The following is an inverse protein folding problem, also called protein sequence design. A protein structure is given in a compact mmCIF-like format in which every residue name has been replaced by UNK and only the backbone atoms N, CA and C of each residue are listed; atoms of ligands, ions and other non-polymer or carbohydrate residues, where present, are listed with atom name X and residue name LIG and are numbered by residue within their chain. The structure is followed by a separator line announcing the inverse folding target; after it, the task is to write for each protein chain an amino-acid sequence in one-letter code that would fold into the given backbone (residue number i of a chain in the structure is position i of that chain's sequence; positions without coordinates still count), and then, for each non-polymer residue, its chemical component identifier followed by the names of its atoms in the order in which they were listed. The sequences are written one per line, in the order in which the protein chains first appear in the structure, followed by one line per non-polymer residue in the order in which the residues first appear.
data_IF_529659486227
#
_entry.id   IF_529659486227
#
_cell.length_a   1.000
_cell.length_b   1.000
_cell.length_c   1.000
_cell.angle_alpha   90.00
_cell.angle_beta   90.00
_cell.angle_gamma   90.00
#
_symmetry.space_group_name_H-M   'P 1'
#
loop_
_entity.id
_entity.type
_entity.pdbx_description
1 polymer ?
#
# COMPACT_ATOMS: atom_id res chain seq x y z
N UNK A 1 -18.89 -14.02 7.08
CA UNK A 1 -18.46 -14.06 8.41
C UNK A 1 -17.18 -14.83 7.99
N UNK A 2 -17.20 -15.55 6.60
CA UNK A 2 -15.94 -15.97 6.36
C UNK A 2 -14.28 -14.77 6.31
N UNK A 3 -14.50 -14.45 5.44
CA UNK A 3 -13.50 -12.97 5.30
C UNK A 3 -13.08 -12.73 6.55
N UNK A 4 -13.86 -12.65 7.65
CA UNK A 4 -13.42 -11.58 8.84
C UNK A 4 -12.66 -12.66 9.75
N UNK A 5 -13.06 -14.21 9.64
CA UNK A 5 -12.43 -15.61 10.16
C UNK A 5 -10.83 -15.06 9.18
N UNK A 6 -10.76 -15.01 8.70
CA UNK A 6 -9.51 -15.43 7.30
C UNK A 6 -9.12 -14.07 8.15
N UNK A 7 -9.46 -12.82 8.28
CA UNK A 7 -8.25 -11.80 8.82
C UNK A 7 -8.18 -11.70 9.69
N UNK A 8 -8.70 -12.44 11.05
CA UNK A 8 -7.99 -12.72 12.33
C UNK A 8 -7.42 -14.21 12.14
N UNK A 9 -7.00 -15.01 11.13
CA UNK A 9 -6.42 -16.18 10.90
C UNK A 9 -5.05 -15.11 10.34
N UNK A 10 -5.26 -14.21 9.47
CA UNK A 10 -3.91 -13.75 8.68
C UNK A 10 -3.35 -13.10 10.08
N UNK A 11 -3.85 -12.77 11.00
CA UNK A 11 -3.15 -11.51 11.35
C UNK A 11 -2.77 -12.22 12.93
N UNK A 12 -3.34 -13.45 13.25
CA UNK A 12 -2.26 -14.59 14.34
C UNK A 12 -1.07 -14.81 13.51
N UNK A 13 -1.89 -15.58 12.13
CA UNK A 13 -0.42 -15.89 11.82
C UNK A 13 0.91 -15.27 11.23
N UNK A 14 0.62 -13.95 10.86
CA UNK A 14 1.68 -13.07 10.93
C UNK A 14 2.48 -12.42 11.93
N UNK A 15 1.83 -12.02 13.20
CA UNK A 15 1.95 -12.26 14.41
C UNK A 15 3.14 -13.38 15.37
N UNK A 16 2.93 -14.61 15.13
CA UNK A 16 3.26 -15.58 15.13
C UNK A 16 4.78 -16.15 14.88
N UNK A 17 4.66 -15.89 12.81
CA UNK A 17 5.49 -16.34 12.40
C UNK A 17 6.79 -15.14 12.35
N UNK A 18 6.77 -13.98 12.39
CA UNK A 18 7.28 -12.33 12.62
C UNK A 18 7.77 -11.99 13.89
N UNK A 19 6.70 -11.93 14.36
CA UNK A 19 6.88 -11.45 16.10
C UNK A 19 6.69 -9.82 15.78
N UNK A 20 6.01 -9.79 14.21
CA UNK A 20 5.64 -7.67 14.15
C UNK A 20 5.27 -7.54 15.28
N UNK A 21 5.94 -6.44 15.43
CA UNK A 21 4.86 -5.36 16.29
C UNK A 21 5.27 -3.86 15.62
N UNK A 22 3.97 -3.29 14.94
CA UNK A 22 3.74 -1.82 14.42
C UNK A 22 4.24 -0.64 15.69
N UNK A 23 5.55 -0.38 14.91
CA UNK A 23 6.53 1.16 15.45
C UNK A 23 6.03 1.94 14.68
N UNK A 24 5.20 3.44 15.06
CA UNK A 24 4.61 4.16 14.75
C UNK A 24 5.53 5.21 15.03
N UNK A 25 6.24 6.11 13.93
CA UNK A 25 7.11 7.16 13.83
C UNK A 25 6.70 8.40 13.36
N UNK A 26 6.57 10.02 13.73
CA UNK A 26 6.04 10.88 13.93
C UNK A 26 4.57 10.96 12.96
N UNK A 27 4.38 10.00 12.53
CA UNK A 27 3.03 10.21 12.23
C UNK A 27 2.01 8.66 13.16
N UNK A 28 1.53 8.72 13.98
CA UNK A 28 0.34 7.18 14.25
C UNK A 28 -0.69 7.60 13.58
N UNK A 29 -1.20 6.65 14.10
CA UNK A 29 -2.31 5.67 13.16
C UNK A 29 -3.20 6.90 13.41
N UNK A 30 -4.31 7.96 12.29
CA UNK A 30 -4.97 8.37 12.84
C UNK A 30 -6.21 8.09 11.50
N UNK A 31 -7.66 8.22 11.84
CA UNK A 31 -8.51 8.01 10.76
C UNK A 31 -8.59 9.11 9.94
N UNK A 32 -7.33 9.91 9.30
CA UNK A 32 -7.48 10.81 8.29
C UNK A 32 -6.97 9.32 6.60
N UNK A 33 -7.14 10.16 5.82
CA UNK A 33 -7.13 9.43 4.32
C UNK A 33 -5.84 9.79 4.32
N UNK A 34 -5.03 8.64 4.20
CA UNK A 34 -3.82 8.29 3.81
C UNK A 34 -3.46 7.18 2.35
N UNK A 35 -1.88 7.92 1.86
CA UNK A 35 -0.76 6.73 0.85
C UNK A 35 -0.17 5.77 2.02
N UNK A 36 -0.11 4.95 1.93
CA UNK A 36 1.03 3.67 2.48
C UNK A 36 1.85 3.34 1.49
N UNK A 37 3.04 3.44 1.52
CA UNK A 37 3.82 2.68 0.60
C UNK A 37 4.96 1.93 1.17
N UNK A 38 5.69 0.83 0.84
CA UNK A 38 6.79 0.54 1.11
C UNK A 38 7.94 -0.47 -0.08
N UNK A 39 8.62 -0.76 0.08
CA UNK A 39 9.63 -1.51 -1.20
C UNK A 39 8.96 -2.64 -0.81
N UNK A 40 8.58 -3.48 -2.01
CA UNK A 40 7.96 -4.92 -2.29
C UNK A 40 9.15 -5.95 -2.57
N UNK A 41 9.14 -6.65 -1.22
CA UNK A 41 10.06 -8.16 -1.62
C UNK A 41 8.96 -9.22 -1.28
N UNK A 42 8.10 -9.31 -1.06
CA UNK A 42 6.94 -10.47 -0.59
C UNK A 42 5.95 -9.82 -0.74
N UNK A 43 4.75 -10.94 -1.06
CA UNK A 43 3.42 -10.71 -0.80
C UNK A 43 3.01 -10.41 0.88
N UNK A 44 4.43 -11.21 1.60
CA UNK A 44 3.91 -11.11 3.69
C UNK A 44 3.91 -9.34 3.55
N UNK A 45 4.61 -8.31 2.80
CA UNK A 45 4.63 -7.34 2.99
C UNK A 45 3.40 -6.40 2.99
N UNK A 46 2.51 -6.66 2.01
CA UNK A 46 0.87 -6.89 2.59
C UNK A 46 0.43 -7.20 3.65
N UNK A 47 0.45 -8.11 3.58
CA UNK A 47 0.00 -8.65 4.90
C UNK A 47 0.43 -8.18 6.46
N UNK A 48 1.76 -7.63 6.00
CA UNK A 48 2.32 -6.95 7.30
C UNK A 48 1.98 -5.40 7.32
N UNK A 49 1.54 -5.05 6.72
CA UNK A 49 1.19 -3.66 6.81
C UNK A 49 -0.39 -3.47 7.35
N UNK A 50 -0.62 -3.90 6.38
CA UNK A 50 -2.13 -4.50 6.54
C UNK A 50 -2.37 -4.78 8.39
N UNK A 51 -1.87 -5.36 8.26
CA UNK A 51 -1.76 -6.10 10.31
C UNK A 51 -1.18 -4.87 11.22
N UNK A 52 -0.50 -3.86 10.49
CA UNK A 52 -0.45 -2.76 11.48
C UNK A 52 -1.06 -1.91 11.71
N UNK A 53 -2.29 -1.84 10.67
CA UNK A 53 -3.27 -0.87 10.85
C UNK A 53 -4.13 -1.06 12.38
N UNK A 54 -4.91 -0.42 12.70
CA UNK A 54 -5.98 -0.46 13.68
C UNK A 54 -7.05 -0.85 12.98
N UNK A 55 -8.33 -1.73 13.67
CA UNK A 55 -8.65 -2.19 12.96
C UNK A 55 -9.75 -1.77 11.86
N UNK A 56 -10.36 -0.09 12.66
CA UNK A 56 -11.06 0.88 11.62
C UNK A 56 -10.72 1.58 10.37
N UNK A 57 -9.10 1.23 10.52
CA UNK A 57 -8.43 2.09 9.72
C UNK A 57 -7.99 0.48 8.63
N UNK A 58 -8.47 -0.68 8.56
CA UNK A 58 -8.25 -1.82 7.34
C UNK A 58 -9.44 -1.59 7.15
N UNK A 59 -10.78 -1.47 7.40
CA UNK A 59 -11.83 -1.39 6.36
C UNK A 59 -11.90 -0.23 4.99
N UNK A 60 -11.12 0.56 5.54
CA UNK A 60 -10.68 2.06 4.36
C UNK A 60 -9.21 2.45 3.64
N UNK A 61 -8.36 1.13 4.40
CA UNK A 61 -7.43 0.89 3.80
C UNK A 61 -7.62 -0.16 2.28
N UNK A 62 -7.27 -0.05 0.58
CA UNK A 62 -7.43 -0.98 0.16
C UNK A 62 -5.63 -0.76 -1.03
N UNK A 63 -5.33 -2.27 -0.92
CA UNK A 63 -4.07 -2.43 -1.18
C UNK A 63 -4.69 -2.74 -2.94
N UNK A 64 -3.32 -1.57 -3.65
CA UNK A 64 -3.33 -1.82 -5.44
C UNK A 64 -2.66 -3.65 -5.40
N UNK A 65 -3.92 -3.92 -6.08
CA UNK A 65 -3.30 -5.53 -6.73
C UNK A 65 -3.04 -5.73 -8.30
N UNK A 66 -2.35 -6.28 -8.76
CA UNK A 66 -1.80 -6.51 -10.09
C UNK A 66 -3.02 -7.54 -10.41
N UNK A 67 -3.92 -6.85 -11.47
CA UNK A 67 -4.68 -7.53 -11.50
C UNK A 67 -4.79 -9.28 -12.35
N UNK A 68 -3.95 -9.74 -13.45
CA UNK A 68 -3.31 -10.39 -14.00
C UNK A 68 -2.91 -11.61 -12.84
N UNK A 69 -2.34 -11.21 -11.71
CA UNK A 69 -1.60 -11.99 -11.03
C UNK A 69 -2.93 -12.57 -9.11
N UNK A 70 -3.28 -11.47 -8.98
CA UNK A 70 -4.24 -11.43 -8.19
C UNK A 70 -5.73 -12.42 -8.53
N UNK A 71 -6.07 -12.45 -9.75
CA UNK A 71 -7.28 -12.56 -10.31
C UNK A 71 -7.58 -14.14 -10.70
N UNK A 72 -5.67 -14.94 -11.38
CA UNK A 72 -5.81 -15.69 -11.51
C UNK A 72 -5.98 -17.38 -11.20
N UNK A 73 -6.75 -17.09 -9.74
CA UNK A 73 -7.56 -18.13 -9.20
C UNK A 73 -8.33 -17.75 -8.12
N UNK A 74 -9.51 -18.36 -8.13
CA UNK A 74 -10.78 -18.07 -7.25
C UNK A 74 -10.73 -17.53 -5.54
N UNK A 75 -9.17 -18.27 -5.37
CA UNK A 75 -8.87 -18.23 -3.85
C UNK A 75 -8.39 -16.93 -3.90
N UNK A 76 -7.05 -16.78 -4.80
CA UNK A 76 -6.63 -15.13 -4.75
C UNK A 76 -7.78 -14.37 -4.47
N UNK A 77 -8.48 -14.17 -5.67
CA UNK A 77 -9.29 -13.04 -5.70
C UNK A 77 -9.70 -13.32 -5.02
N UNK A 78 -10.88 -14.26 -3.88
CA UNK A 78 -11.60 -13.98 -3.38
C UNK A 78 -10.68 -13.68 -1.66
N UNK A 79 -9.61 -13.73 -1.66
CA UNK A 79 -8.76 -13.34 -0.45
C UNK A 79 -8.65 -11.40 -0.89
N UNK A 80 -8.28 -11.17 -2.09
CA UNK A 80 -7.92 -9.65 -2.41
C UNK A 80 -9.10 -8.88 -1.85
N UNK A 81 -10.32 -9.58 -2.55
CA UNK A 81 -11.88 -8.73 -2.68
C UNK A 81 -12.28 -9.03 -1.53
N UNK A 82 -12.46 -9.78 -0.17
CA UNK A 82 -13.61 -9.99 0.39
C UNK A 82 -12.50 -10.17 1.39
N UNK A 83 -11.56 -9.51 1.79
CA UNK A 83 -10.48 -9.69 2.96
C UNK A 83 -9.68 -8.62 2.88
N UNK A 84 -9.28 -7.91 1.53
CA UNK A 84 -8.12 -6.56 1.53
C UNK A 84 -8.81 -5.69 0.85
N UNK A 85 -10.21 -5.89 0.24
CA UNK A 85 -10.87 -5.06 -0.12
C UNK A 85 -10.08 -4.34 -1.36
N UNK A 86 -9.13 -5.19 -2.15
CA UNK A 86 -8.02 -4.60 -2.89
C UNK A 86 -8.71 -3.46 -4.54
N UNK A 87 -8.01 -2.78 -4.75
CA UNK A 87 -7.82 -1.75 -5.90
C UNK A 87 -7.07 -2.60 -7.11
N UNK A 88 -7.47 -3.43 -8.06
CA UNK A 88 -6.96 -3.79 -9.47
C UNK A 88 -6.83 -3.03 -9.82
N UNK A 89 -5.61 -3.22 -10.33
CA UNK A 89 -4.66 -2.51 -11.84
C UNK A 89 -4.42 -3.24 -12.68
N UNK A 90 -4.21 -2.82 -13.92
CA UNK A 90 -3.70 -3.73 -14.78
C UNK A 90 -2.63 -3.09 -15.41
N UNK A 91 -1.53 -3.52 -15.29
CA UNK A 91 -0.22 -3.46 -15.65
C UNK A 91 -0.06 -3.35 -16.56
N UNK A 92 -0.85 -3.60 -18.01
CA UNK A 92 -0.26 -3.19 -19.41
C UNK A 92 -1.62 -2.24 -19.64
N UNK A 93 -1.49 -1.55 -20.52
CA UNK A 93 -2.59 -0.32 -20.97
C UNK A 93 -3.23 -0.85 -22.19
N UNK A 94 -4.32 -1.54 -21.95
CA UNK A 94 -5.44 -2.41 -22.65
C UNK A 94 -6.61 -1.74 -23.13
N UNK A 95 -6.44 -1.17 -24.26
CA UNK A 95 -7.33 -0.28 -24.81
C UNK A 95 -6.99 1.10 -24.23
N UNK A 96 -8.25 2.25 -24.11
CA UNK A 96 -8.54 3.40 -23.89
C UNK A 96 -8.79 3.98 -22.50
N UNK A 97 -8.67 2.93 -21.69
CA UNK A 97 -8.97 2.63 -19.95
C UNK A 97 -7.64 3.31 -19.74
N UNK A 98 -7.50 3.89 -19.02
CA UNK A 98 -6.59 4.73 -17.83
C UNK A 98 -6.33 3.73 -16.74
N UNK A 99 -5.17 3.14 -16.44
CA UNK A 99 -4.89 1.89 -15.48
C UNK A 99 -4.94 2.35 -14.12
N UNK A 100 -5.40 3.74 -14.09
CA UNK A 100 -5.00 4.71 -12.90
C UNK A 100 -6.50 5.11 -12.33
N UNK A 101 -7.37 4.61 -13.01
CA UNK A 101 -9.05 5.85 -12.71
C UNK A 101 -9.19 4.42 -11.62
N UNK A 102 -9.23 3.78 -11.23
CA UNK A 102 -9.74 3.18 -10.06
C UNK A 102 -9.25 3.51 -8.76
N UNK A 103 -7.68 3.84 -9.12
CA UNK A 103 -7.21 4.32 -7.95
C UNK A 103 -7.79 5.79 -7.70
N UNK A 104 -7.48 6.73 -8.47
CA UNK A 104 -8.62 7.74 -8.72
C UNK A 104 -9.36 7.62 -7.69
N UNK A 105 -10.57 7.19 -8.24
CA UNK A 105 -12.06 7.02 -7.51
C UNK A 105 -11.99 6.62 -6.18
N UNK A 106 -11.03 5.61 -6.04
CA UNK A 106 -10.76 4.98 -4.19
C UNK A 106 -10.44 6.27 -3.41
N UNK A 107 -9.44 7.10 -4.04
CA UNK A 107 -8.68 8.48 -3.47
C UNK A 107 -10.21 9.66 -3.22
N UNK A 108 -10.88 9.45 -3.98
CA UNK A 108 -11.88 10.22 -4.39
C UNK A 108 -13.11 10.47 -3.16
N UNK A 109 -13.29 9.08 -2.99
CA UNK A 109 -13.81 8.31 -2.08
C UNK A 109 -13.75 8.43 -0.88
N UNK A 110 -12.41 8.86 -0.31
CA UNK A 110 -11.62 8.70 0.55
C UNK A 110 -10.74 7.62 1.24
N UNK A 111 -10.84 6.88 0.65
CA UNK A 111 -10.17 5.47 0.81
C UNK A 111 -8.86 5.80 1.17
N UNK A 112 -7.65 5.60 1.95
CA UNK A 112 -6.39 5.05 2.02
C UNK A 112 -6.04 3.84 1.08
N UNK A 113 -4.59 4.24 0.16
CA UNK A 113 -4.11 3.02 -0.36
C UNK A 113 -2.98 2.29 0.59
N UNK A 114 -2.89 1.00 -0.10
CA UNK A 114 -1.20 0.78 0.05
C UNK A 114 -0.62 0.62 -1.37
N UNK A 115 0.62 0.84 -1.31
CA UNK A 115 1.07 0.47 -2.94
C UNK A 115 2.41 0.25 -3.18
N UNK A 116 3.30 -0.73 -3.31
CA UNK A 116 4.42 -0.87 -4.13
C UNK A 116 4.91 -0.28 -4.90
N UNK A 117 5.83 0.73 -4.73
CA UNK A 117 6.14 1.33 -6.23
C UNK A 117 7.06 1.41 -7.32
N UNK A 118 7.77 -0.15 -6.99
CA UNK A 118 8.40 -0.89 -7.66
C UNK A 118 7.68 -1.76 -8.46
N UNK A 119 6.16 -1.95 -8.48
CA UNK A 119 5.21 -2.59 -9.17
C UNK A 119 5.71 -4.20 -9.62
N UNK A 120 7.13 -4.69 -9.45
CA UNK A 120 7.25 -6.10 -9.32
C UNK A 120 7.87 -6.52 -8.14
N UNK A 121 8.25 -7.27 -8.07
CA UNK A 121 9.15 -8.23 -6.80
C UNK A 121 10.43 -7.80 -6.81
N UNK A 122 11.12 -7.26 -6.30
CA UNK A 122 12.34 -6.95 -6.52
C UNK A 122 13.23 -8.08 -5.93
N UNK A 123 14.16 -9.05 -7.31
CA UNK A 123 15.15 -9.49 -6.71
C UNK A 123 16.48 -9.87 -6.24
N UNK A 124 16.98 -8.00 -6.06
CA UNK A 124 17.85 -7.36 -5.48
C UNK A 124 18.06 -7.61 -3.81
N UNK A 125 19.63 -8.41 -3.65
CA UNK A 125 19.70 -8.19 -2.29
C UNK A 125 19.94 -6.40 -1.41
N UNK A 126 19.31 -5.83 -2.53
CA UNK A 126 19.05 -4.17 -1.39
C UNK A 126 18.01 -3.77 -2.46
N UNK A 127 17.62 -3.08 -1.04
CA UNK A 127 16.18 -2.40 -1.95
C UNK A 127 16.71 -1.46 -2.93
N UNK A 128 15.83 -1.44 -4.22
CA UNK A 128 16.20 0.09 -5.18
C UNK A 128 15.75 1.04 -4.78
N UNK A 129 16.82 1.82 -5.13
CA UNK A 129 16.77 3.52 -4.77
C UNK A 129 15.67 4.05 -4.43
N UNK A 130 15.40 4.57 -3.36
CA UNK A 130 13.71 5.04 -3.66
C UNK A 130 13.53 6.90 -4.08
N UNK A 131 14.72 6.77 -4.49
CA UNK A 131 15.43 8.06 -4.66
C UNK A 131 16.04 8.90 -3.44
N UNK A 132 17.19 8.89 -3.52
CA UNK A 132 18.06 9.20 -2.36
C UNK A 132 17.66 9.82 -1.03
N UNK A 133 17.90 8.63 -0.31
CA UNK A 133 18.64 8.54 1.03
C UNK A 133 18.73 9.50 1.84
N UNK A 134 17.90 9.39 3.15
CA UNK A 134 18.37 9.81 4.60
C UNK A 134 19.49 9.29 5.09
N UNK A 135 19.84 9.58 5.83
CA UNK A 135 21.29 9.09 7.13
C UNK A 135 21.12 7.21 7.76
N UNK A 136 20.04 7.31 8.12
CA UNK A 136 19.71 6.28 9.37
C UNK A 136 18.49 5.44 9.02
N UNK A 137 18.46 4.66 8.03
CA UNK A 137 17.42 3.55 8.05
C UNK A 137 17.91 2.41 7.73
N UNK A 138 19.10 1.75 8.16
CA UNK A 138 18.99 0.16 8.44
C UNK A 138 18.46 -0.76 9.19
N UNK A 139 16.80 -1.11 9.06
CA UNK A 139 16.08 -1.69 9.52
C UNK A 139 15.09 -1.82 8.65
N UNK A 140 14.57 -2.81 8.43
CA UNK A 140 13.16 -3.57 7.45
C UNK A 140 12.53 -2.42 7.47
N UNK A 141 11.87 -1.14 7.36
CA UNK A 141 12.12 0.28 7.21
C UNK A 141 10.70 0.30 6.79
N UNK A 142 9.55 0.11 7.24
CA UNK A 142 7.99 0.29 6.84
C UNK A 142 8.15 1.63 6.98
N UNK A 143 8.50 2.44 5.75
CA UNK A 143 8.57 3.69 5.86
C UNK A 143 6.90 4.13 4.90
N UNK A 144 6.05 4.48 5.77
CA UNK A 144 4.88 4.88 5.87
C UNK A 144 5.16 6.31 5.53
N UNK A 145 5.30 6.81 4.46
CA UNK A 145 5.25 8.29 4.32
C UNK A 145 3.40 8.48 4.37
N UNK A 146 2.91 9.42 4.98
CA UNK A 146 1.76 9.76 5.06
C UNK A 146 1.87 11.20 4.34
N UNK A 147 1.35 10.97 3.35
CA UNK A 147 0.79 12.13 2.45
C UNK A 147 -0.77 12.64 2.69
N UNK A 148 -0.61 14.13 2.83
CA UNK A 148 -2.24 14.31 2.50
C UNK A 148 -2.64 14.72 1.26
N UNK A 149 -3.15 14.25 0.71
CA UNK A 149 -3.83 14.53 -0.68
C UNK A 149 -4.03 15.71 -1.23
N UNK A 150 -4.98 16.57 -0.25
CA UNK A 150 -5.06 18.07 -0.52
C UNK A 150 -3.78 18.75 -0.71
N UNK A 151 -2.70 18.07 -0.09
CA UNK A 151 -0.98 18.87 -0.79
C UNK A 151 -0.55 18.28 -2.21
N UNK A 152 -1.04 17.27 -2.70
CA UNK A 152 -0.75 16.52 -3.72
C UNK A 152 -1.61 16.53 -5.16
N UNK A 153 -2.49 17.14 -4.85
CA UNK A 153 -3.42 18.09 -6.04
C UNK A 153 -3.53 19.71 -5.71
N UNK A 154 -3.02 20.09 -4.84
CA UNK A 154 -2.08 21.89 -5.61
C UNK A 154 -1.17 22.00 -5.51
N UNK A 155 -0.38 20.66 -5.78
CA UNK A 155 0.79 21.74 -7.23
C UNK A 155 0.94 21.03 -8.76
N UNK A 156 -0.63 21.15 -8.97
CA UNK A 156 -1.23 20.49 -10.00
C UNK A 156 -0.78 21.96 -11.24
N UNK A 157 -0.84 23.00 -10.49
CA UNK A 157 -0.28 24.48 -11.29
C UNK A 157 0.33 25.18 -10.53
N UNK A 158 1.07 25.23 -9.64
CA UNK A 158 1.53 25.90 -8.96
C UNK A 158 3.10 25.91 -8.83
N UNK A 159 3.52 26.60 -9.98
CA UNK A 159 5.56 26.79 -9.79
C UNK A 159 6.25 25.68 -8.69
N UNK A 160 7.47 25.01 -9.30
CA UNK A 160 8.42 24.40 -9.15
C UNK A 160 9.32 25.82 -8.22
N UNK A 161 9.55 25.95 -6.59
CA UNK A 161 10.16 26.77 -6.23
C UNK A 161 11.70 27.19 -6.97
N UNK A 162 12.05 27.96 -7.26
CA UNK A 162 13.32 28.86 -8.07
C UNK A 162 14.33 28.07 -7.26
N UNK A 163 14.55 27.75 -6.11
CA UNK A 163 15.48 27.01 -5.05
C UNK A 163 16.55 25.99 -5.27
N UNK A 164 16.42 25.16 -6.62
CA UNK A 164 17.17 24.65 -7.25
C UNK A 164 17.63 25.17 -8.51
N UNK A 165 18.41 26.48 -8.18
CA UNK A 165 19.65 26.67 -8.99
C UNK A 165 21.14 25.93 -8.59
#
# INVERSE_FOLDING_TARGET
MLAKIMSWFLLGLIRVLTGAQARWYGSPPKAEQRIYFANHQSHADLVMIWAALPLELRSITRPIAAKDYWTSSPFKQWITTSVFNAIYVDRARTGDQDPLEPLIDALTNGDSIILFPEGTRGNAEEPQSFWQRGPHQHQAGMALVVGKINTLFGFGRAALPARLR
#
